data_IF_389686896383
#
_entry.id   IF_389686896383
#
_cell.length_a   1.000
_cell.length_b   1.000
_cell.length_c   1.000
_cell.angle_alpha   90.00
_cell.angle_beta   90.00
_cell.angle_gamma   90.00
#
_symmetry.space_group_name_H-M   'P 1'
#
loop_
_entity.id
_entity.type
_entity.pdbx_description
1 polymer ?
#
# COMPACT_ATOMS: atom_id res chain seq x y z
N UNK A 1 -15.87 -12.31 7.36
CA UNK A 1 -15.12 -13.33 8.07
C UNK A 1 -14.88 -14.74 7.22
N UNK A 2 -15.97 -15.65 6.90
CA UNK A 2 -15.66 -16.54 5.91
C UNK A 2 -15.11 -16.76 4.71
N UNK A 3 -14.90 -15.28 3.97
CA UNK A 3 -14.41 -15.30 2.69
C UNK A 3 -13.02 -14.89 2.70
N UNK A 4 -12.40 -14.14 3.69
CA UNK A 4 -10.95 -13.77 3.86
C UNK A 4 -10.33 -14.92 4.52
N UNK A 5 -10.79 -16.05 5.27
CA UNK A 5 -9.89 -17.10 5.23
C UNK A 5 -9.75 -18.14 4.29
N UNK A 6 -10.52 -17.86 3.05
CA UNK A 6 -10.30 -18.40 1.64
C UNK A 6 -9.78 -17.94 0.89
N UNK A 7 -8.59 -16.97 0.83
CA UNK A 7 -7.68 -16.03 0.17
C UNK A 7 -6.58 -16.71 0.86
N UNK A 8 -6.45 -17.04 2.11
CA UNK A 8 -5.49 -17.73 2.82
C UNK A 8 -4.58 -18.79 2.65
N UNK A 9 -5.33 -19.50 1.27
CA UNK A 9 -4.98 -20.85 0.77
C UNK A 9 -4.74 -22.12 2.21
N UNK A 10 -5.58 -21.57 2.97
CA UNK A 10 -4.94 -22.94 4.16
C UNK A 10 -5.83 -24.10 4.01
N UNK A 11 -5.05 -24.79 3.96
CA UNK A 11 -5.24 -26.28 4.40
C UNK A 11 -6.46 -26.67 5.62
N UNK A 12 -7.51 -27.75 4.98
CA UNK A 12 -8.36 -28.11 5.99
C UNK A 12 -7.80 -28.42 7.53
N UNK A 13 -6.67 -28.83 7.49
CA UNK A 13 -5.91 -29.46 8.59
C UNK A 13 -5.38 -27.50 9.16
N UNK A 14 -4.97 -27.03 8.87
CA UNK A 14 -4.40 -25.74 9.26
C UNK A 14 -5.76 -24.96 9.70
N UNK A 15 -6.91 -25.07 9.26
CA UNK A 15 -8.45 -24.54 9.29
C UNK A 15 -8.54 -24.55 10.65
N UNK A 16 -8.32 -25.94 10.62
CA UNK A 16 -8.82 -27.08 12.34
C UNK A 16 -7.91 -26.85 13.50
N UNK A 17 -6.89 -26.62 12.81
CA UNK A 17 -5.54 -26.16 14.08
C UNK A 17 -5.85 -24.91 14.34
N UNK A 18 -6.19 -23.69 13.73
CA UNK A 18 -6.36 -22.38 13.91
C UNK A 18 -7.84 -22.76 14.87
N UNK A 19 -9.03 -22.69 14.04
CA UNK A 19 -10.42 -23.07 14.71
C UNK A 19 -9.71 -23.86 16.64
N UNK A 20 -9.36 -24.67 16.57
CA UNK A 20 -8.94 -25.11 17.78
C UNK A 20 -8.26 -23.82 18.98
N UNK A 21 -7.12 -23.37 18.33
CA UNK A 21 -6.01 -22.14 18.84
C UNK A 21 -7.14 -21.15 19.33
N UNK A 22 -7.97 -21.07 18.69
CA UNK A 22 -8.83 -19.60 19.11
C UNK A 22 -10.26 -19.69 19.98
N UNK A 23 -10.39 -21.23 20.36
CA UNK A 23 -11.16 -21.81 21.77
C UNK A 23 -10.16 -21.94 22.89
N UNK A 24 -8.81 -21.71 23.01
CA UNK A 24 -7.92 -21.84 23.85
C UNK A 24 -7.79 -20.64 24.73
N UNK A 25 -8.25 -20.20 25.87
CA UNK A 25 -8.17 -18.88 26.17
C UNK A 25 -6.67 -18.55 26.41
N UNK A 26 -5.73 -19.17 27.03
CA UNK A 26 -4.55 -18.91 26.92
C UNK A 26 -3.75 -18.05 25.33
N UNK A 27 -4.39 -18.85 24.52
CA UNK A 27 -3.59 -18.51 22.85
C UNK A 27 -4.36 -16.89 22.38
N UNK A 28 -5.54 -17.43 23.14
CA UNK A 28 -6.73 -15.65 22.60
C UNK A 28 -5.86 -14.68 23.51
N UNK A 29 -5.41 -14.64 24.95
CA UNK A 29 -4.35 -13.78 25.37
C UNK A 29 -3.50 -13.36 24.75
N UNK A 30 -2.13 -14.34 24.55
CA UNK A 30 -1.31 -14.24 23.95
C UNK A 30 -1.24 -13.30 22.27
N UNK A 31 -2.08 -14.10 22.00
CA UNK A 31 -2.54 -13.02 20.23
C UNK A 31 -3.08 -12.18 20.51
N UNK A 32 -3.96 -11.17 21.76
CA UNK A 32 -4.39 -10.14 22.06
C UNK A 32 -2.93 -9.22 22.43
N UNK A 33 -2.41 -10.03 23.39
CA UNK A 33 -0.90 -9.30 23.57
C UNK A 33 0.02 -8.79 22.14
N UNK A 34 0.26 -10.13 21.40
CA UNK A 34 1.07 -9.71 20.35
C UNK A 34 0.41 -9.18 19.82
N UNK A 35 -1.25 -8.56 19.39
CA UNK A 35 -1.39 -7.38 18.56
C UNK A 35 -1.49 -6.20 18.92
N UNK A 36 -1.57 -6.19 20.26
CA UNK A 36 -1.09 -4.94 21.10
C UNK A 36 0.47 -4.64 20.93
N UNK A 37 1.65 -5.48 21.20
CA UNK A 37 2.84 -5.21 21.10
C UNK A 37 2.82 -4.86 19.60
N UNK A 38 2.16 -5.68 18.56
CA UNK A 38 2.48 -4.94 17.63
C UNK A 38 2.25 -3.32 17.18
N UNK A 39 1.00 -3.24 17.41
CA UNK A 39 0.65 -1.68 17.65
C UNK A 39 1.18 -0.60 18.38
N UNK A 40 1.67 -0.92 19.38
CA UNK A 40 2.41 -0.04 19.98
C UNK A 40 3.58 0.78 19.53
N UNK A 41 3.63 2.12 19.16
CA UNK A 41 4.36 3.11 18.69
C UNK A 41 5.82 3.25 18.56
N UNK A 42 6.19 2.70 20.12
CA UNK A 42 7.70 2.07 20.27
C UNK A 42 8.40 0.78 19.69
N UNK A 43 7.60 0.01 19.61
CA UNK A 43 7.86 -1.46 19.34
C UNK A 43 8.13 -1.13 17.58
N UNK A 44 7.09 -0.46 17.05
CA UNK A 44 6.95 -0.23 15.71
C UNK A 44 8.75 0.94 15.55
N UNK A 45 8.49 1.75 16.38
CA UNK A 45 9.77 2.74 16.12
C UNK A 45 10.94 1.76 16.30
N UNK A 46 11.37 1.03 17.54
CA UNK A 46 12.40 -0.20 17.66
C UNK A 46 12.98 -0.84 16.16
N UNK A 47 11.38 -1.67 15.60
CA UNK A 47 11.55 -2.29 14.32
C UNK A 47 12.20 -1.66 13.01
N UNK A 48 11.51 -0.60 13.04
CA UNK A 48 12.16 0.37 11.91
C UNK A 48 13.42 0.66 12.15
N UNK A 49 13.81 1.12 13.27
CA UNK A 49 15.38 1.18 13.46
C UNK A 49 15.82 0.04 13.22
N UNK A 50 16.02 -1.00 13.31
CA UNK A 50 16.91 -2.42 13.59
C UNK A 50 16.59 -2.51 12.09
N UNK A 51 15.71 -2.77 11.01
CA UNK A 51 15.43 -2.59 9.54
C UNK A 51 16.50 -1.54 8.75
N UNK A 52 16.51 -0.34 9.59
CA UNK A 52 17.24 0.65 8.71
C UNK A 52 18.42 0.30 9.07
N UNK A 53 19.10 -0.50 10.19
CA UNK A 53 20.46 -0.52 10.55
C UNK A 53 20.87 -1.86 9.53
N UNK A 54 20.34 -3.06 9.56
CA UNK A 54 20.64 -3.88 8.89
C UNK A 54 20.60 -3.67 7.10
N UNK A 55 19.54 -2.80 6.71
CA UNK A 55 20.07 -2.48 5.65
C UNK A 55 20.70 -1.61 5.33
N UNK A 56 21.40 -0.10 5.79
CA UNK A 56 22.66 0.44 6.18
C UNK A 56 23.80 -0.55 5.72
N UNK A 57 24.20 -1.83 6.34
CA UNK A 57 25.41 -3.24 6.71
C UNK A 57 25.42 -3.21 5.69
N UNK A 58 24.01 -3.09 4.69
CA UNK A 58 24.30 -3.73 2.99
C UNK A 58 23.91 -2.55 2.00
N UNK A 59 24.54 -1.98 2.63
CA UNK A 59 25.07 -0.34 2.16
C UNK A 59 23.96 0.35 1.24
N UNK A 60 22.05 0.29 1.78
CA UNK A 60 21.49 0.81 1.47
C UNK A 60 21.07 1.81 2.69
N UNK A 61 20.26 3.27 2.01
CA UNK A 61 20.20 4.12 2.80
C UNK A 61 18.61 3.98 2.73
N UNK A 62 17.73 3.70 3.52
CA UNK A 62 16.65 3.30 3.67
C UNK A 62 15.62 4.49 4.89
N UNK A 63 14.25 4.88 3.93
CA UNK A 63 13.31 5.92 4.61
C UNK A 63 12.29 5.07 5.04
N UNK A 64 12.03 4.94 5.93
CA UNK A 64 10.52 4.38 5.93
C UNK A 64 9.27 5.26 6.17
N UNK A 65 8.31 5.38 4.52
CA UNK A 65 7.27 6.67 4.57
C UNK A 65 6.18 6.12 5.22
N UNK A 66 5.66 6.71 6.47
CA UNK A 66 4.17 6.39 6.42
C UNK A 66 3.31 7.41 6.49
N UNK A 67 2.53 7.40 5.25
CA UNK A 67 1.59 8.44 4.72
C UNK A 67 0.45 9.13 5.68
N UNK A 68 0.28 9.79 5.49
CA UNK A 68 -1.43 10.70 5.40
C UNK A 68 -2.50 10.58 4.79
N UNK A 69 -3.15 9.67 4.99
CA UNK A 69 -4.51 9.91 4.39
C UNK A 69 -5.11 11.09 3.85
N UNK A 70 -5.60 11.39 2.63
CA UNK A 70 -6.43 12.50 2.52
C UNK A 70 -7.59 12.37 1.57
N UNK A 71 -7.57 11.21 0.57
CA UNK A 71 -8.42 10.99 -0.53
C UNK A 71 -8.48 10.03 -0.77
N UNK A 72 -9.82 9.37 -1.42
CA UNK A 72 -9.66 8.04 -2.24
C UNK A 72 -10.17 8.20 -3.60
N UNK A 73 -9.67 7.86 -4.55
CA UNK A 73 -9.92 8.25 -6.24
C UNK A 73 -10.54 6.70 -6.31
N UNK A 74 -11.94 6.78 -7.33
CA UNK A 74 -12.36 5.67 -7.90
C UNK A 74 -12.70 5.70 -9.08
N UNK A 75 -12.32 4.80 -9.67
CA UNK A 75 -12.09 4.57 -11.28
C UNK A 75 -12.46 3.53 -11.36
N UNK A 76 -12.23 3.16 -13.37
CA UNK A 76 -12.56 2.06 -13.92
C UNK A 76 -11.52 1.35 -14.76
N UNK A 77 -10.98 0.21 -14.27
CA UNK A 77 -9.05 -0.10 -15.65
C UNK A 77 -9.85 -0.14 -17.15
N UNK A 78 -8.72 0.78 -18.09
CA UNK A 78 -9.29 1.09 -18.73
C UNK A 78 -9.01 -0.29 -20.18
N UNK A 79 -9.75 -0.31 -20.74
CA UNK A 79 -9.75 -2.00 -21.48
C UNK A 79 -8.41 -2.12 -22.41
N UNK A 80 -7.80 -1.11 -23.05
CA UNK A 80 -6.55 -1.26 -23.87
C UNK A 80 -5.29 -1.31 -22.86
N UNK A 81 -5.45 -1.05 -21.32
CA UNK A 81 -4.08 -1.35 -20.42
C UNK A 81 -3.72 -3.01 -20.34
N UNK A 82 -4.69 -3.76 -21.03
CA UNK A 82 -4.60 -4.84 -21.03
C UNK A 82 -3.09 -5.87 -20.88
N UNK A 83 -2.18 -6.09 -19.92
CA UNK A 83 -1.80 -7.37 -19.37
C UNK A 83 -0.01 -7.03 -20.04
N UNK A 84 -0.15 -6.70 -21.50
CA UNK A 84 0.90 -6.86 -22.40
C UNK A 84 2.21 -6.54 -21.58
N UNK A 85 2.09 -5.03 -21.23
CA UNK A 85 3.39 -4.58 -20.86
C UNK A 85 3.26 -5.08 -19.07
N UNK A 86 2.57 -5.45 -18.32
CA UNK A 86 2.58 -5.97 -17.40
C UNK A 86 3.15 -7.22 -16.84
N UNK A 87 2.83 -8.31 -17.97
CA UNK A 87 3.59 -10.05 -17.89
C UNK A 87 5.15 -9.63 -17.87
N UNK A 88 5.83 -8.39 -18.52
CA UNK A 88 7.02 -8.93 -18.39
C UNK A 88 7.94 -8.10 -17.14
N UNK A 89 7.21 -8.04 -16.34
CA UNK A 89 8.51 -7.95 -14.54
C UNK A 89 8.46 -9.64 -14.30
N UNK A 90 9.75 -9.98 -14.19
CA UNK A 90 10.47 -11.25 -13.76
C UNK A 90 9.94 -11.28 -12.25
N UNK A 91 9.30 -12.32 -12.03
CA UNK A 91 9.15 -12.68 -10.24
C UNK A 91 7.89 -12.23 -9.54
N UNK A 92 6.46 -11.58 -10.32
CA UNK A 92 5.60 -10.72 -9.51
C UNK A 92 4.58 -11.01 -10.20
N UNK A 93 3.44 -11.81 -9.75
CA UNK A 93 2.43 -11.96 -10.12
C UNK A 93 1.57 -11.03 -10.33
N UNK A 94 1.44 -10.42 -11.04
CA UNK A 94 0.31 -9.20 -11.42
C UNK A 94 -0.70 -9.69 -11.40
N UNK A 95 -1.95 -9.00 -10.45
CA UNK A 95 -3.41 -9.50 -10.71
C UNK A 95 -3.77 -9.32 -12.24
N UNK A 96 -4.37 -10.54 -12.52
CA UNK A 96 -5.27 -10.18 -13.68
C UNK A 96 -5.92 -9.58 -13.85
N UNK A 97 -6.09 -8.02 -14.51
CA UNK A 97 -7.03 -7.28 -14.46
C UNK A 97 -8.14 -7.28 -15.25
N UNK A 98 -9.60 -7.61 -14.87
CA UNK A 98 -10.23 -7.46 -15.62
C UNK A 98 -10.88 -6.48 -16.52
N UNK A 99 -11.46 -6.09 -17.66
CA UNK A 99 -12.07 -5.15 -18.18
C UNK A 99 -13.06 -4.39 -17.03
N UNK A 100 -12.94 -2.86 -17.23
CA UNK A 100 -13.85 -2.39 -16.48
C UNK A 100 -13.97 -2.51 -14.78
N UNK A 101 -13.42 -3.65 -14.34
CA UNK A 101 -12.78 -3.66 -13.03
C UNK A 101 -12.80 -2.36 -11.95
N UNK A 102 -13.18 -1.80 -11.00
CA UNK A 102 -12.78 -0.54 -10.04
C UNK A 102 -11.54 -0.93 -9.93
N UNK A 103 -11.15 0.61 -9.90
CA UNK A 103 -9.63 1.06 -9.01
C UNK A 103 -9.76 1.79 -8.37
N UNK A 104 -9.44 1.46 -7.29
CA UNK A 104 -9.02 2.80 -6.37
C UNK A 104 -7.49 3.22 -6.02
N UNK A 105 -7.58 4.45 -6.11
CA UNK A 105 -6.68 5.34 -5.34
C UNK A 105 -6.46 5.88 -4.57
N UNK A 106 -5.49 5.40 -3.59
CA UNK A 106 -5.35 6.07 -2.17
C UNK A 106 -4.43 7.00 -2.84
N UNK A 107 -4.99 8.14 -2.51
CA UNK A 107 -4.26 9.62 -2.42
C UNK A 107 -3.54 9.89 -0.85
N UNK A 108 -2.45 9.89 -0.88
CA UNK A 108 -2.05 10.36 0.84
C UNK A 108 -0.78 10.69 0.50
N UNK A 109 -0.17 12.00 1.62
CA UNK A 109 0.51 12.73 1.95
C UNK A 109 1.72 12.22 2.90
N UNK A 110 2.99 12.95 2.15
CA UNK A 110 3.91 12.75 3.74
C UNK A 110 5.33 13.63 3.13
N UNK A 111 5.87 14.61 4.48
CA UNK A 111 6.40 15.53 4.38
C UNK A 111 8.27 14.95 4.41
N UNK A 112 8.02 13.09 3.90
CA UNK A 112 9.57 13.11 3.36
C UNK A 112 9.65 12.94 1.93
N UNK A 113 8.50 13.55 1.25
CA UNK A 113 8.60 13.41 0.04
C UNK A 113 8.64 15.42 -0.69
N UNK A 114 9.25 15.44 -1.26
CA UNK A 114 10.03 16.75 -2.28
C UNK A 114 8.75 17.44 -2.36
N UNK A 115 9.29 18.97 -2.39
CA UNK A 115 7.86 19.53 -2.58
C UNK A 115 8.02 19.77 -4.28
N UNK A 116 6.14 20.30 -4.82
CA UNK A 116 6.47 20.55 -6.23
C UNK A 116 7.10 21.88 -6.57
N UNK A 117 7.88 21.87 -7.68
CA UNK A 117 8.73 23.22 -7.94
C UNK A 117 7.61 23.07 -9.50
N UNK A 118 8.00 24.64 -9.71
CA UNK A 118 7.15 25.66 -10.97
C UNK A 118 8.95 26.43 -11.35
N UNK A 119 8.89 25.04 -12.48
CA UNK A 119 9.79 26.63 -13.82
C UNK A 119 9.44 26.93 -14.52
N UNK A 120 9.11 28.78 -14.71
CA UNK A 120 9.06 29.31 -15.88
C UNK A 120 9.48 28.78 -17.24
N UNK A 121 9.17 29.07 -18.37
CA UNK A 121 9.99 29.00 -19.72
C UNK A 121 10.75 29.92 -19.95
N UNK A 122 12.56 29.70 -20.39
CA UNK A 122 12.95 31.38 -20.37
C UNK A 122 12.37 32.56 -22.01
N UNK A 123 11.68 31.68 -22.55
CA UNK A 123 10.85 32.56 -23.68
C UNK A 123 9.80 33.29 -23.01
N UNK A 124 8.86 33.39 -21.78
CA UNK A 124 8.01 33.46 -21.12
C UNK A 124 6.52 32.99 -21.58
N UNK A 125 6.68 31.92 -22.10
CA UNK A 125 5.18 30.92 -22.85
C UNK A 125 5.69 29.67 -22.23
N UNK A 126 4.54 29.35 -20.63
CA UNK A 126 4.16 28.45 -20.05
C UNK A 126 5.33 28.33 -18.99
N UNK A 127 4.82 27.34 -18.10
CA UNK A 127 5.82 26.77 -17.26
C UNK A 127 5.39 25.09 -17.05
N UNK A 128 6.98 24.53 -16.73
CA UNK A 128 6.68 23.24 -16.39
C UNK A 128 6.70 22.81 -14.79
N UNK A 129 6.16 22.07 -14.49
CA UNK A 129 5.73 21.30 -13.18
C UNK A 129 6.81 19.89 -12.81
N UNK A 130 7.10 19.89 -11.84
CA UNK A 130 7.81 18.84 -11.14
C UNK A 130 6.92 18.39 -9.73
N UNK A 131 6.54 17.00 -9.85
CA UNK A 131 5.28 17.12 -8.97
C UNK A 131 6.19 15.19 -8.18
N UNK A 132 6.99 15.56 -7.29
CA UNK A 132 7.24 14.24 -6.40
C UNK A 132 6.38 13.24 -5.99
N UNK A 133 6.46 12.11 -6.25
CA UNK A 133 5.24 10.85 -5.94
C UNK A 133 5.95 9.79 -5.91
N UNK A 134 5.53 8.76 -5.06
CA UNK A 134 5.79 8.02 -5.14
C UNK A 134 4.36 7.01 -5.58
N UNK A 135 4.53 5.35 -6.02
CA UNK A 135 3.39 4.42 -6.09
C UNK A 135 3.79 3.24 -5.64
N UNK A 136 2.94 2.72 -4.43
CA UNK A 136 3.30 1.62 -3.98
C UNK A 136 2.82 0.64 -5.13
N UNK A 137 3.11 -1.03 -4.76
CA UNK A 137 2.76 -1.98 -5.87
C UNK A 137 1.10 -1.94 -5.68
N UNK A 138 0.68 -2.46 -6.69
CA UNK A 138 -0.84 -2.77 -6.81
C UNK A 138 -1.04 -3.93 -5.86
N UNK A 139 -2.62 -3.23 -4.96
CA UNK A 139 -2.65 -5.00 -3.93
C UNK A 139 -4.01 -4.80 -4.30
N UNK A 140 -4.63 -6.16 -4.35
CA UNK A 140 -6.09 -6.60 -4.69
C UNK A 140 -7.25 -6.45 -3.42
N UNK A 141 -8.56 -5.95 -3.27
CA UNK A 141 -9.45 -5.82 -2.03
C UNK A 141 -10.64 -5.84 -2.82
N UNK A 142 -11.25 -6.22 -1.75
CA UNK A 142 -12.79 -6.08 -2.09
C UNK A 142 -13.53 -5.39 -1.95
N UNK A 143 -14.35 -5.24 -2.53
CA UNK A 143 -15.50 -3.97 -2.58
C UNK A 143 -16.38 -3.91 -1.87
N UNK A 144 -17.80 -3.50 -1.63
CA UNK A 144 -18.70 -3.65 -0.55
C UNK A 144 -19.19 -4.86 -0.85
N UNK A 145 -19.81 -5.12 -2.24
CA UNK A 145 -20.40 -6.15 -2.89
C UNK A 145 -19.36 -7.69 -2.81
N UNK A 146 -18.50 -7.51 -2.20
CA UNK A 146 -17.67 -8.74 -2.32
C UNK A 146 -17.38 -9.30 -3.46
N UNK A 147 -17.16 -7.87 -4.33
CA UNK A 147 -16.38 -8.01 -5.97
C UNK A 147 -14.21 -7.94 -5.66
N UNK A 148 -13.90 -8.00 -6.62
CA UNK A 148 -12.23 -8.03 -6.33
C UNK A 148 -12.68 -6.57 -6.80
N UNK A 149 -11.64 -5.90 -6.69
CA UNK A 149 -11.19 -4.59 -7.11
C UNK A 149 -9.35 -4.56 -7.16
N UNK A 150 -9.44 -3.42 -7.25
CA UNK A 150 -7.63 -3.28 -7.36
C UNK A 150 -7.46 -1.64 -6.79
N UNK A 151 -6.77 -1.76 -5.67
CA UNK A 151 -6.05 -0.58 -5.06
C UNK A 151 -4.22 -0.33 -4.73
N UNK A 152 -4.39 0.61 -5.39
CA UNK A 152 -3.13 1.83 -5.63
C UNK A 152 -3.01 2.84 -4.59
N UNK A 153 -2.05 2.63 -3.66
CA UNK A 153 -1.77 3.59 -2.81
C UNK A 153 -0.39 4.74 -3.84
N UNK A 154 -1.18 5.63 -4.19
CA UNK A 154 -0.39 6.69 -4.50
C UNK A 154 -0.13 7.64 -3.43
N UNK A 155 1.29 6.92 -2.89
CA UNK A 155 1.49 8.54 -2.35
C UNK A 155 2.08 9.88 -2.82
N UNK A 156 0.95 10.79 -2.72
CA UNK A 156 1.08 11.95 -3.36
C UNK A 156 1.17 13.38 -2.39
N UNK A 157 2.09 13.64 -2.26
CA UNK A 157 2.93 14.84 -1.99
C UNK A 157 3.19 15.51 -0.55
N UNK A 158 4.12 16.45 -0.28
CA UNK A 158 3.91 17.31 0.87
C UNK A 158 2.24 18.13 0.85
N UNK A 159 1.90 18.59 2.36
CA UNK A 159 1.16 19.06 2.09
C UNK A 159 0.36 20.51 1.40
N UNK A 160 1.78 21.20 1.24
CA UNK A 160 1.66 22.50 0.56
C UNK A 160 0.83 22.28 -0.78
N UNK A 161 0.92 21.17 -1.47
CA UNK A 161 0.56 20.92 -2.77
C UNK A 161 -1.05 20.81 -2.91
N UNK A 162 -2.19 21.03 -1.60
CA UNK A 162 -3.22 20.71 -2.13
C UNK A 162 -4.04 21.75 -1.44
N UNK A 163 -3.07 23.30 -0.81
CA UNK A 163 -3.43 24.29 -0.67
C UNK A 163 -3.33 25.24 -1.42
N UNK A 164 -3.24 25.41 -2.61
CA UNK A 164 -3.67 25.98 -3.90
C UNK A 164 -4.83 26.79 -3.83
N UNK A 165 -5.73 27.49 -2.83
CA UNK A 165 -6.93 28.35 -2.96
C UNK A 165 -6.65 29.86 -2.92
#
# INVERSE_FOLDING_TARGET
MEKSLKDLNLTNDELDRLGKAFKDPEFLKLFAEYAEELNDPENKRRYEEEIRMAEMERGMDLEFINPTGYCVLKSRNWPSLASEKLKKLPGKDVPKLSEGQKVFLNICSSEKLGKPEMKRSGDGRGATWSIPHSFAPPTEDLEKENKMCLVRNAVIFFLSAFKLK
#
